data_IF_210109187722
#
_entry.id   IF_210109187722
#
_cell.length_a   1.000
_cell.length_b   1.000
_cell.length_c   1.000
_cell.angle_alpha   90.00
_cell.angle_beta   90.00
_cell.angle_gamma   90.00
#
_symmetry.space_group_name_H-M   'P 1'
#
loop_
_entity.id
_entity.type
_entity.pdbx_description
1 polymer ?
#
# COMPACT_ATOMS: atom_id res chain seq x y z
N UNK A 1 14.71 9.17 -21.32
CA UNK A 1 13.55 9.76 -21.33
C UNK A 1 13.25 10.31 -20.17
N UNK A 2 13.88 11.83 -20.07
CA UNK A 2 13.54 12.57 -18.71
C UNK A 2 11.95 13.23 -18.74
N UNK A 3 11.29 12.48 -17.82
CA UNK A 3 10.00 12.41 -17.09
C UNK A 3 10.30 14.26 -16.65
N UNK A 4 9.62 14.93 -16.68
CA UNK A 4 9.49 16.67 -16.40
C UNK A 4 9.41 16.71 -14.56
N UNK A 5 10.33 17.25 -13.89
CA UNK A 5 9.88 16.91 -12.72
C UNK A 5 8.66 16.51 -11.94
N UNK A 6 7.77 17.75 -12.86
CA UNK A 6 6.08 17.78 -11.81
C UNK A 6 5.64 16.14 -12.63
N UNK A 7 6.17 15.75 -13.30
CA UNK A 7 5.32 14.66 -13.84
C UNK A 7 6.01 13.11 -12.74
N UNK A 8 7.18 13.61 -12.33
CA UNK A 8 7.68 12.43 -11.49
C UNK A 8 7.02 12.53 -9.70
N UNK A 9 6.33 14.16 -9.47
CA UNK A 9 5.75 13.63 -8.29
C UNK A 9 4.35 13.66 -8.71
N UNK A 10 4.29 13.44 -9.43
CA UNK A 10 2.44 12.71 -9.92
C UNK A 10 2.19 11.61 -10.23
N UNK A 11 3.44 10.80 -9.58
CA UNK A 11 3.29 9.71 -10.26
C UNK A 11 2.99 9.13 -8.59
N UNK A 12 2.06 9.45 -7.94
CA UNK A 12 1.45 9.04 -6.61
C UNK A 12 0.51 8.06 -7.15
N UNK A 13 1.06 6.83 -6.43
CA UNK A 13 0.79 5.25 -6.56
C UNK A 13 -0.68 5.75 -5.29
N UNK A 14 -1.83 6.12 -5.69
CA UNK A 14 -2.70 6.47 -4.39
C UNK A 14 -2.70 4.65 -4.07
N UNK A 15 -2.79 3.83 -2.96
CA UNK A 15 -2.61 2.66 -2.36
C UNK A 15 -4.48 2.38 -1.35
N UNK A 16 -4.79 2.13 -2.62
CA UNK A 16 -6.31 1.34 -2.19
C UNK A 16 -6.16 0.49 -0.94
N UNK A 17 -7.45 0.90 0.30
CA UNK A 17 -7.48 -0.35 1.06
C UNK A 17 -7.65 -1.78 0.64
N UNK A 18 -6.82 -2.98 1.20
CA UNK A 18 -6.51 -4.03 1.18
C UNK A 18 -8.34 -4.81 1.43
N UNK A 19 -8.77 -5.27 0.03
CA UNK A 19 -9.71 -6.07 0.12
C UNK A 19 -9.21 -7.69 0.33
N UNK A 20 -10.47 -8.48 0.66
CA UNK A 20 -10.35 -9.78 1.17
C UNK A 20 -11.41 -10.53 1.41
N UNK A 21 -11.59 -12.20 1.77
CA UNK A 21 -12.84 -12.74 0.97
C UNK A 21 -13.56 -13.22 2.69
N UNK A 22 -13.21 -11.98 3.72
CA UNK A 22 -14.20 -11.77 4.79
C UNK A 22 -13.56 -10.47 5.17
N UNK A 23 -15.17 -10.01 4.31
CA UNK A 23 -15.72 -8.32 4.23
C UNK A 23 -17.39 -7.92 5.20
N UNK A 24 -17.23 -6.82 5.08
CA UNK A 24 -18.31 -6.14 5.47
C UNK A 24 -18.76 -6.75 7.33
N UNK A 25 -19.79 -7.13 7.26
CA UNK A 25 -20.44 -7.50 8.48
C UNK A 25 -19.41 -8.88 9.58
N UNK A 26 -18.88 -9.45 8.40
CA UNK A 26 -18.33 -10.78 8.75
C UNK A 26 -17.03 -10.30 9.61
N UNK A 27 -16.28 -9.20 8.83
CA UNK A 27 -14.93 -8.79 9.17
C UNK A 27 -15.24 -7.46 10.70
N UNK A 28 -16.39 -6.78 10.30
CA UNK A 28 -16.65 -5.93 11.67
C UNK A 28 -17.33 -6.64 13.08
N UNK A 29 -17.94 -8.16 12.89
CA UNK A 29 -17.72 -8.94 13.93
C UNK A 29 -16.59 -9.44 14.61
N UNK A 30 -15.17 -9.24 13.57
CA UNK A 30 -14.09 -10.34 14.28
C UNK A 30 -13.33 -8.72 14.70
N UNK A 31 -13.72 -7.22 14.59
CA UNK A 31 -12.62 -6.25 15.11
C UNK A 31 -12.72 -5.69 16.43
N UNK A 32 -11.91 -5.88 17.28
CA UNK A 32 -12.17 -5.25 18.68
C UNK A 32 -12.45 -3.47 18.42
N UNK A 33 -13.46 -3.18 19.49
CA UNK A 33 -13.44 -1.42 19.38
C UNK A 33 -13.66 -1.30 20.81
N UNK A 34 -12.73 -0.07 20.25
CA UNK A 34 -11.59 1.16 19.40
C UNK A 34 -10.73 -0.34 18.75
N UNK A 35 -10.65 -0.13 17.56
CA UNK A 35 -9.60 -0.48 17.15
C UNK A 35 -8.63 0.28 16.54
N UNK A 36 -8.17 1.57 16.85
CA UNK A 36 -7.49 1.86 16.52
C UNK A 36 -7.15 3.06 17.43
N UNK A 37 -5.30 3.56 18.35
CA UNK A 37 -4.99 4.13 19.21
C UNK A 37 -4.00 5.05 18.60
N UNK A 38 -4.00 6.80 18.21
CA UNK A 38 -3.44 7.21 17.18
C UNK A 38 -1.97 8.15 17.96
N UNK A 39 -1.64 7.38 18.17
CA UNK A 39 -0.35 7.79 19.51
C UNK A 39 0.80 7.92 18.11
N UNK A 40 2.35 7.54 18.87
CA UNK A 40 3.61 8.05 17.90
C UNK A 40 3.64 6.75 17.53
N UNK A 41 3.29 5.68 18.52
CA UNK A 41 3.42 4.09 18.14
C UNK A 41 2.17 3.45 16.77
N UNK A 42 1.11 4.28 16.87
CA UNK A 42 -0.08 4.02 16.56
C UNK A 42 -0.29 2.53 16.06
N UNK A 43 -1.44 2.06 17.44
CA UNK A 43 -1.59 0.35 17.51
C UNK A 43 -3.29 0.67 17.12
N UNK A 44 -3.37 -0.57 16.07
CA UNK A 44 -4.68 -0.60 15.62
C UNK A 44 -4.65 -2.21 15.67
N UNK A 45 -6.12 -2.66 15.49
CA UNK A 45 -6.90 -4.03 15.17
C UNK A 45 -7.17 -4.48 14.17
N UNK A 46 -7.36 -3.67 13.16
CA UNK A 46 -8.17 -3.49 11.84
C UNK A 46 -6.83 -4.01 10.82
N UNK A 47 -6.86 -4.62 9.89
CA UNK A 47 -6.25 -4.94 8.63
C UNK A 47 -6.77 -4.70 7.48
N UNK A 48 -7.93 -5.25 7.24
CA UNK A 48 -8.60 -4.46 6.12
C UNK A 48 -9.86 -3.94 5.57
N UNK A 49 -10.84 -3.18 4.73
CA UNK A 49 -11.82 -2.50 4.92
C UNK A 49 -12.72 -3.62 5.52
N UNK A 50 -13.57 -3.00 6.06
CA UNK A 50 -15.18 -3.10 6.74
C UNK A 50 -16.39 -3.34 5.66
N UNK A 51 -16.10 -2.70 4.14
CA UNK A 51 -17.02 -2.77 3.29
C UNK A 51 -17.12 -4.39 2.79
N UNK A 52 -18.22 -4.43 2.36
CA UNK A 52 -17.77 -5.87 1.50
C UNK A 52 -17.18 -5.10 -0.11
N UNK A 53 -17.03 -6.42 -0.78
CA UNK A 53 -15.74 -6.12 -1.93
C UNK A 53 -16.58 -5.22 -2.52
N UNK A 54 -17.82 -5.71 -3.49
CA UNK A 54 -18.29 -4.89 -4.58
C UNK A 54 -18.91 -3.34 -3.87
N UNK A 55 -18.81 -3.15 -2.54
CA UNK A 55 -19.08 -1.69 -1.77
C UNK A 55 -17.63 -0.79 -2.70
N UNK A 56 -16.52 -1.75 -1.84
CA UNK A 56 -14.89 -0.91 -1.56
C UNK A 56 -14.83 -0.60 -3.46
N UNK A 57 -15.09 -1.81 -3.85
CA UNK A 57 -14.88 -1.52 -5.63
C UNK A 57 -15.49 -0.17 -6.22
N UNK A 58 -16.82 -0.45 -5.85
CA UNK A 58 -17.72 1.10 -6.07
C UNK A 58 -17.35 2.28 -5.79
N UNK A 59 -16.89 2.09 -4.50
CA UNK A 59 -15.99 3.90 -3.92
C UNK A 59 -14.97 4.22 -4.59
N UNK A 60 -13.64 3.32 -4.80
CA UNK A 60 -12.91 3.30 -5.38
C UNK A 60 -12.88 3.66 -6.78
N UNK A 61 -14.14 3.51 -8.01
CA UNK A 61 -14.31 4.00 -8.80
C UNK A 61 -15.09 5.20 -8.87
N UNK A 62 -15.70 5.34 -8.08
CA UNK A 62 -16.20 6.93 -7.66
C UNK A 62 -15.04 7.73 -7.41
N UNK A 63 -14.08 7.38 -6.54
CA UNK A 63 -12.66 8.22 -6.12
C UNK A 63 -12.18 8.32 -7.55
N UNK A 64 -11.91 7.33 -8.28
CA UNK A 64 -11.39 7.72 -9.46
C UNK A 64 -11.52 8.36 -10.21
N UNK A 65 -13.19 8.87 -10.43
CA UNK A 65 -13.54 9.86 -11.11
C UNK A 65 -13.84 11.38 -10.58
N UNK A 66 -13.94 11.12 -9.49
CA UNK A 66 -13.72 12.54 -8.80
C UNK A 66 -12.70 13.28 -8.16
N UNK A 67 -11.41 12.36 -8.08
CA UNK A 67 -9.91 13.04 -7.88
C UNK A 67 -9.23 13.22 -9.57
N UNK A 68 -9.87 12.97 -10.34
CA UNK A 68 -9.46 13.28 -12.10
C UNK A 68 -10.16 14.73 -12.05
N UNK A 69 -11.67 14.44 -11.91
CA UNK A 69 -12.74 16.02 -11.62
C UNK A 69 -11.81 17.21 -10.63
N UNK A 70 -11.44 16.83 -10.10
CA UNK A 70 -11.12 18.13 -8.75
C UNK A 70 -10.10 18.40 -9.21
N UNK A 71 -8.75 17.22 -9.79
CA UNK A 71 -7.52 17.74 -9.99
C UNK A 71 -7.24 18.62 -11.40
N UNK A 72 -8.25 18.42 -12.44
CA UNK A 72 -8.25 19.29 -13.17
C UNK A 72 -9.55 20.66 -12.88
N UNK A 73 -10.45 20.57 -12.45
CA UNK A 73 -11.07 22.08 -12.05
C UNK A 73 -10.69 22.61 -11.20
N UNK A 74 -9.58 22.11 -9.98
CA UNK A 74 -8.83 23.20 -9.24
C UNK A 74 -7.59 23.41 -9.91
N UNK A 75 -6.84 22.66 -10.56
CA UNK A 75 -5.55 22.95 -11.46
C UNK A 75 -4.54 22.33 -10.23
N UNK A 76 -4.86 20.82 -10.02
CA UNK A 76 -3.91 20.45 -8.83
C UNK A 76 -2.94 19.72 -9.69
N UNK A 77 -3.07 19.79 -10.61
CA UNK A 77 -2.42 18.33 -11.48
C UNK A 77 -3.49 17.65 -13.24
N UNK A 78 -2.70 16.94 -13.67
CA UNK A 78 -3.10 16.54 -14.96
C UNK A 78 -4.28 15.19 -14.15
N UNK A 79 -5.27 15.50 -15.26
CA UNK A 79 -6.36 13.67 -14.86
C UNK A 79 -5.42 12.66 -14.59
N UNK A 80 -4.46 13.01 -15.93
CA UNK A 80 -3.82 11.32 -15.76
C UNK A 80 -2.27 11.69 -15.05
N UNK A 81 -2.16 12.28 -13.88
CA UNK A 81 -1.57 12.27 -13.09
C UNK A 81 -1.09 11.64 -11.68
N UNK A 82 -1.70 10.26 -11.67
CA UNK A 82 -2.27 9.33 -10.75
C UNK A 82 -2.53 8.47 -11.30
N UNK A 83 -2.21 7.43 -10.55
CA UNK A 83 -2.72 5.71 -10.59
C UNK A 83 -2.72 5.00 -9.28
N UNK A 84 -3.91 4.36 -9.23
CA UNK A 84 -4.44 3.56 -8.25
C UNK A 84 -3.24 2.09 -8.18
N UNK A 85 -3.13 1.40 -6.98
CA UNK A 85 -2.76 0.24 -6.79
C UNK A 85 -3.52 -0.08 -5.73
N UNK A 86 -3.91 -1.24 -6.19
CA UNK A 86 -4.89 -2.09 -5.04
C UNK A 86 -3.69 -3.17 -4.51
N UNK A 87 -4.75 -3.88 -3.15
CA UNK A 87 -4.25 -4.31 -2.61
C UNK A 87 -4.87 -5.62 -1.93
N UNK A 88 -4.60 -6.82 -2.17
CA UNK A 88 -5.58 -7.97 -2.19
C UNK A 88 -5.03 -8.82 -0.94
N UNK A 89 -5.54 -9.56 -0.42
CA UNK A 89 -5.27 -10.83 1.04
C UNK A 89 -6.29 -11.36 1.04
N UNK A 90 -5.36 -12.67 2.14
CA UNK A 90 -5.82 -13.99 2.44
C UNK A 90 -5.31 -15.31 1.44
N UNK A 91 -5.87 -16.45 1.64
CA UNK A 91 -4.86 -17.41 0.75
C UNK A 91 -5.66 -17.49 -0.87
N UNK A 92 -4.27 -17.95 -1.53
CA UNK A 92 -4.99 -17.90 -3.40
C UNK A 92 -6.60 -18.57 -3.17
N UNK A 93 -7.16 -19.28 -3.11
CA UNK A 93 -8.58 -19.89 -3.40
C UNK A 93 -9.77 -18.82 -2.70
N UNK A 94 -8.78 -17.86 -1.94
CA UNK A 94 -10.07 -16.83 -1.69
C UNK A 94 -9.73 -15.49 -2.56
N UNK A 95 -8.67 -15.30 -2.86
CA UNK A 95 -8.04 -14.52 -3.76
C UNK A 95 -9.02 -14.88 -5.44
N UNK A 96 -8.67 -16.13 -5.74
CA UNK A 96 -9.40 -16.85 -6.90
C UNK A 96 -11.45 -16.93 -7.01
N UNK A 97 -11.25 -16.84 -5.51
CA UNK A 97 -13.31 -16.34 -5.46
C UNK A 97 -13.51 -15.44 -6.52
N UNK A 98 -15.00 -15.98 -6.55
CA UNK A 98 -15.53 -14.94 -7.62
C UNK A 98 -15.46 -13.55 -7.29
N UNK A 99 -16.10 -13.71 -6.03
CA UNK A 99 -15.96 -11.94 -5.48
C UNK A 99 -14.54 -11.17 -5.80
N UNK A 100 -13.75 -12.00 -5.25
CA UNK A 100 -12.33 -11.34 -5.34
C UNK A 100 -12.08 -11.46 -6.85
N UNK A 101 -12.23 -12.20 -7.49
CA UNK A 101 -11.70 -12.06 -9.02
C UNK A 101 -12.38 -11.08 -10.20
N UNK A 102 -13.81 -10.65 -9.86
CA UNK A 102 -14.52 -10.05 -10.44
C UNK A 102 -13.97 -8.31 -9.80
N UNK A 103 -13.39 -8.44 -8.75
CA UNK A 103 -12.64 -7.26 -8.31
C UNK A 103 -11.80 -6.89 -9.07
N UNK A 104 -10.69 -7.70 -8.80
CA UNK A 104 -9.20 -7.84 -10.08
C UNK A 104 -9.72 -6.95 -11.10
N UNK A 105 -10.51 -7.93 -11.88
CA UNK A 105 -10.78 -8.21 -13.58
C UNK A 105 -11.62 -6.41 -13.44
N UNK A 106 -12.22 -6.05 -12.96
CA UNK A 106 -13.05 -4.75 -12.87
C UNK A 106 -12.07 -3.68 -12.65
N UNK A 107 -11.24 -3.54 -11.46
CA UNK A 107 -10.11 -2.78 -11.52
C UNK A 107 -9.38 -2.55 -12.65
N UNK A 108 -9.05 -3.71 -13.53
CA UNK A 108 -8.17 -3.54 -14.32
C UNK A 108 -8.89 -2.71 -15.30
N UNK A 109 -10.39 -2.81 -16.09
CA UNK A 109 -11.18 -2.67 -16.93
C UNK A 109 -12.44 -2.13 -16.85
N UNK A 110 -12.84 -1.32 -15.98
CA UNK A 110 -13.89 -0.62 -15.33
C UNK A 110 -15.01 0.04 -16.32
N UNK A 111 -14.72 0.17 -17.43
CA UNK A 111 -15.50 0.78 -18.80
C UNK A 111 -16.52 -0.27 -19.04
N UNK A 112 -16.91 -1.43 -18.33
CA UNK A 112 -17.70 -2.19 -18.70
C UNK A 112 -18.95 -2.09 -17.41
N UNK A 113 -18.30 -1.63 -16.13
CA UNK A 113 -19.26 -2.39 -15.59
C UNK A 113 -20.34 -0.77 -15.03
N UNK A 114 -21.17 -1.30 -14.44
CA UNK A 114 -22.57 0.12 -14.28
C UNK A 114 -22.05 1.08 -13.57
N UNK A 115 -21.45 0.96 -12.20
CA UNK A 115 -21.46 2.16 -11.66
C UNK A 115 -19.98 3.09 -12.15
N UNK A 116 -19.28 2.43 -13.49
CA UNK A 116 -18.15 3.40 -14.44
C UNK A 116 -19.11 3.98 -14.99
N UNK A 117 -20.08 3.39 -15.94
CA UNK A 117 -20.81 4.05 -16.65
C UNK A 117 -22.45 5.02 -16.11
N UNK A 118 -22.36 4.67 -15.15
CA UNK A 118 -23.12 6.01 -14.11
C UNK A 118 -22.65 6.93 -13.67
N UNK A 119 -21.45 6.59 -13.13
CA UNK A 119 -20.54 7.61 -13.25
C UNK A 119 -19.95 8.98 -14.00
N UNK A 120 -20.09 8.24 -15.23
CA UNK A 120 -19.51 9.10 -16.20
C UNK A 120 -20.89 9.84 -17.08
N UNK A 121 -22.25 9.07 -16.81
CA UNK A 121 -22.92 9.51 -17.24
C UNK A 121 -23.72 10.57 -16.34
N UNK A 122 -23.58 10.79 -15.07
CA UNK A 122 -23.93 11.77 -14.04
C UNK A 122 -22.96 12.76 -14.21
N UNK A 123 -21.93 12.40 -14.10
CA UNK A 123 -20.69 13.84 -14.40
C UNK A 123 -21.12 14.67 -16.03
N UNK A 124 -21.53 13.82 -17.03
CA UNK A 124 -22.20 14.64 -18.12
C UNK A 124 -23.23 15.19 -18.11
N UNK A 125 -24.07 14.84 -17.23
CA UNK A 125 -25.38 15.53 -17.51
C UNK A 125 -24.92 16.91 -15.82
N UNK A 126 -24.38 17.03 -15.58
CA UNK A 126 -23.89 18.08 -14.94
C UNK A 126 -22.50 18.63 -14.90
N UNK A 127 -22.11 18.60 -16.09
CA UNK A 127 -20.96 19.58 -17.24
C UNK A 127 -20.99 20.64 -16.66
N UNK A 128 -22.08 21.47 -16.74
CA UNK A 128 -22.42 22.53 -16.45
C UNK A 128 -21.76 23.49 -15.23
N UNK A 129 -21.73 22.89 -14.35
CA UNK A 129 -21.22 22.80 -12.47
C UNK A 129 -19.77 23.31 -12.65
N UNK A 130 -19.17 22.93 -13.76
CA UNK A 130 -17.31 22.85 -13.73
C UNK A 130 -17.48 24.15 -14.36
N UNK A 131 -16.53 24.88 -14.19
CA UNK A 131 -15.45 26.01 -15.00
C UNK A 131 -14.71 25.26 -15.88
N UNK A 132 -13.58 24.74 -15.28
CA UNK A 132 -12.61 23.87 -16.40
C UNK A 132 -12.35 22.41 -17.05
N UNK A 133 -13.49 21.55 -16.05
CA UNK A 133 -14.16 20.22 -16.40
C UNK A 133 -15.02 19.97 -17.43
N UNK A 134 -14.38 20.11 -18.95
CA UNK A 134 -15.06 19.75 -20.13
C UNK A 134 -16.08 18.13 -20.20
N UNK A 135 -17.44 18.02 -21.52
CA UNK A 135 -17.89 16.54 -21.40
C UNK A 135 -16.46 15.90 -22.17
N UNK A 136 -15.76 16.46 -22.95
CA UNK A 136 -14.53 15.59 -23.58
C UNK A 136 -13.59 15.02 -22.61
N UNK A 137 -13.19 15.90 -21.92
CA UNK A 137 -11.92 15.41 -20.42
C UNK A 137 -12.96 14.14 -20.08
N UNK A 138 -14.14 14.42 -19.59
CA UNK A 138 -14.96 13.16 -18.83
C UNK A 138 -15.21 11.85 -19.93
N UNK A 139 -15.64 12.15 -21.09
CA UNK A 139 -15.82 10.96 -21.78
C UNK A 139 -14.29 10.11 -22.25
N UNK A 140 -13.07 11.16 -21.50
CA UNK A 140 -11.76 10.69 -21.91
C UNK A 140 -10.88 10.02 -20.52
N UNK A 141 -11.63 10.05 -19.29
CA UNK A 141 -11.39 9.41 -18.40
C UNK A 141 -11.63 7.74 -18.81
N UNK A 142 -10.35 6.99 -18.68
CA UNK A 142 -10.33 5.52 -18.77
C UNK A 142 -10.74 4.78 -17.79
N UNK A 143 -11.58 3.54 -18.10
CA UNK A 143 -11.65 2.64 -17.02
C UNK A 143 -10.56 1.17 -17.04
N UNK A 144 -9.65 2.08 -17.27
CA UNK A 144 -8.07 1.22 -16.55
C UNK A 144 -7.55 2.19 -15.56
N UNK A 145 -8.47 1.23 -14.58
CA UNK A 145 -7.94 2.24 -12.76
C UNK A 145 -6.97 1.39 -12.25
N UNK A 146 -6.46 0.49 -12.28
CA UNK A 146 -5.32 0.38 -11.75
C UNK A 146 -4.77 -1.10 -12.45
N UNK A 147 -3.07 -1.07 -12.41
CA UNK A 147 -2.24 -2.47 -13.39
C UNK A 147 -1.43 -2.90 -12.49
N UNK A 148 -1.54 -2.26 -11.52
CA UNK A 148 -0.74 -3.01 -9.54
C UNK A 148 -1.20 -3.19 -8.97
N UNK A 149 -0.99 -4.35 -8.43
CA UNK A 149 -1.71 -4.81 -6.85
C UNK A 149 -0.26 -5.32 -5.78
N UNK A 150 -0.71 -5.37 -4.85
CA UNK A 150 0.00 -5.67 -3.74
C UNK A 150 -0.62 -6.59 -3.08
N UNK A 151 0.29 -7.76 -2.75
CA UNK A 151 -0.11 -8.68 -1.79
C UNK A 151 0.14 -8.83 -0.53
N UNK A 152 -0.66 -8.63 0.51
CA UNK A 152 -1.05 -8.48 1.86
C UNK A 152 -1.37 -9.48 2.38
N UNK A 153 -0.53 -10.47 2.84
CA UNK A 153 -1.02 -12.01 3.39
C UNK A 153 -0.76 -11.93 5.24
N UNK A 154 -1.63 -12.51 5.70
CA UNK A 154 -1.63 -12.78 6.83
C UNK A 154 -0.31 -13.08 7.76
N UNK A 155 -0.38 -13.01 8.96
CA UNK A 155 0.71 -13.37 9.65
C UNK A 155 0.72 -15.13 9.16
N UNK A 156 2.05 -15.75 9.59
CA UNK A 156 2.14 -16.98 9.50
C UNK A 156 2.19 -17.38 7.96
N UNK A 157 1.62 -17.00 6.52
CA UNK A 157 1.48 -17.21 5.65
C UNK A 157 2.47 -18.23 5.16
N UNK A 158 2.87 -19.36 4.70
CA UNK A 158 3.94 -20.21 4.39
C UNK A 158 4.07 -19.60 2.30
N UNK A 159 5.73 -19.36 2.66
CA UNK A 159 6.50 -18.62 1.08
C UNK A 159 5.91 -19.44 0.01
N UNK A 160 5.46 -20.61 -0.03
CA UNK A 160 4.71 -21.32 -1.26
C UNK A 160 3.32 -20.91 -1.33
N UNK A 161 2.66 -20.67 -0.24
CA UNK A 161 1.41 -19.77 -0.53
C UNK A 161 1.50 -18.35 -1.25
N UNK A 162 2.24 -17.94 -0.46
CA UNK A 162 3.01 -16.49 -1.21
C UNK A 162 3.12 -16.11 -2.72
N UNK A 163 3.95 -17.13 -2.68
CA UNK A 163 4.51 -17.71 -4.68
C UNK A 163 3.47 -17.57 -5.13
N UNK A 164 2.57 -19.12 -5.14
CA UNK A 164 1.21 -19.23 -5.40
C UNK A 164 0.48 -18.08 -6.18
N UNK A 165 0.32 -17.01 -5.37
CA UNK A 165 -0.74 -15.90 -5.19
C UNK A 165 0.39 -15.23 -6.07
N UNK A 166 1.06 -14.97 -5.95
CA UNK A 166 2.08 -13.90 -6.91
C UNK A 166 2.00 -14.29 -8.05
N UNK A 167 2.77 -15.31 -8.10
CA UNK A 167 2.41 -16.30 -9.91
C UNK A 167 0.79 -16.23 -10.23
N UNK A 168 -0.29 -16.51 -9.51
CA UNK A 168 -1.26 -15.89 -10.26
C UNK A 168 -1.66 -14.85 -10.41
N UNK A 169 -1.55 -14.21 -10.26
CA UNK A 169 -1.13 -11.95 -10.36
C UNK A 169 -0.63 -11.88 -11.54
N UNK A 170 0.43 -12.46 -11.51
CA UNK A 170 1.60 -11.85 -12.67
C UNK A 170 1.47 -12.70 -13.49
N UNK A 171 1.02 -14.37 -13.92
CA UNK A 171 0.54 -15.12 -14.58
C UNK A 171 -0.98 -14.94 -15.52
N UNK A 172 -1.52 -15.04 -14.51
CA UNK A 172 -3.18 -15.24 -14.91
C UNK A 172 -3.85 -13.97 -15.53
N UNK A 173 -3.56 -12.92 -14.15
CA UNK A 173 -4.00 -11.68 -14.04
C UNK A 173 -2.97 -10.61 -14.64
N UNK A 174 -1.63 -10.40 -15.21
CA UNK A 174 -1.52 -9.52 -15.97
C UNK A 174 -0.50 -7.71 -14.74
N UNK A 175 -0.58 -8.29 -13.58
CA UNK A 175 -0.34 -7.24 -13.03
C UNK A 175 0.97 -7.13 -12.62
N UNK A 176 1.06 -5.95 -12.41
CA UNK A 176 2.66 -5.37 -11.82
C UNK A 176 2.55 -5.73 -10.23
N UNK A 177 3.26 -6.58 -9.84
CA UNK A 177 2.79 -7.25 -8.40
C UNK A 177 4.00 -7.17 -7.01
N UNK A 178 3.39 -6.48 -6.12
CA UNK A 178 3.98 -6.39 -4.56
C UNK A 178 3.98 -7.01 -3.91
N UNK A 179 4.83 -7.56 -2.79
CA UNK A 179 4.70 -8.37 -2.14
C UNK A 179 5.04 -7.72 -0.56
N UNK A 180 4.03 -7.25 0.59
CA UNK A 180 3.89 -6.74 1.41
C UNK A 180 4.70 -7.62 2.44
N UNK A 181 6.13 -7.27 2.84
CA UNK A 181 6.92 -8.31 4.03
C UNK A 181 6.87 -7.67 5.16
N UNK A 182 6.81 -8.49 5.95
CA UNK A 182 6.95 -8.64 7.52
C UNK A 182 7.96 -7.82 8.42
N UNK A 183 8.35 -7.15 9.34
CA UNK A 183 9.61 -6.99 9.97
C UNK A 183 10.19 -7.72 10.74
N UNK A 184 8.80 -8.79 10.72
CA UNK A 184 9.45 -9.79 11.04
C UNK A 184 10.85 -11.22 10.26
N UNK A 185 10.85 -10.52 9.15
CA UNK A 185 12.21 -10.95 8.29
C UNK A 185 13.70 -10.12 9.00
N UNK A 186 13.43 -9.53 9.72
CA UNK A 186 14.94 -8.83 10.69
C UNK A 186 15.12 -9.76 11.43
N UNK A 187 14.65 -11.20 11.97
CA UNK A 187 14.49 -12.02 13.18
C UNK A 187 14.42 -11.33 14.19
N UNK A 188 14.54 -11.99 15.44
CA UNK A 188 13.72 -11.75 16.93
C UNK A 188 14.74 -10.58 17.76
N UNK A 189 15.67 -11.11 17.34
CA UNK A 189 16.91 -11.08 18.22
C UNK A 189 17.74 -9.04 17.92
N UNK A 190 17.53 -9.58 16.30
CA UNK A 190 17.65 -7.64 15.80
C UNK A 190 16.77 -7.06 16.09
N UNK A 191 15.41 -7.26 15.73
CA UNK A 191 14.25 -6.62 16.23
C UNK A 191 14.01 -6.19 17.60
N UNK A 192 14.16 -6.91 18.30
CA UNK A 192 14.33 -6.42 20.00
C UNK A 192 15.34 -6.08 20.25
N UNK A 193 16.49 -5.64 19.72
CA UNK A 193 17.75 -4.75 20.03
C UNK A 193 17.57 -3.34 19.48
N UNK A 194 16.86 -3.74 18.27
CA UNK A 194 16.58 -2.57 17.39
C UNK A 194 15.85 -1.24 18.21
N UNK A 195 14.90 -2.37 18.76
CA UNK A 195 13.53 -1.65 19.94
C UNK A 195 14.12 -0.88 21.03
N UNK A 196 14.82 -1.46 21.71
CA UNK A 196 15.90 -0.67 23.15
C UNK A 196 16.25 0.01 22.88
N UNK A 197 17.22 -0.21 21.69
CA UNK A 197 18.33 0.79 21.39
C UNK A 197 18.22 2.21 20.98
N UNK A 198 16.46 2.15 20.91
CA UNK A 198 15.37 3.29 20.16
C UNK A 198 15.09 3.65 21.72
N UNK A 199 15.02 3.36 22.36
CA UNK A 199 14.39 3.63 23.51
C UNK A 199 12.77 2.72 23.71
N UNK A 200 12.32 1.66 23.01
CA UNK A 200 11.11 0.87 22.49
C UNK A 200 11.00 -0.07 23.53
N UNK A 201 11.55 0.22 24.62
CA UNK A 201 11.93 -1.30 25.63
C UNK A 201 10.63 -1.83 25.91
N UNK A 202 9.86 -0.89 26.15
CA UNK A 202 8.51 -0.89 27.06
C UNK A 202 7.01 -1.95 25.80
N UNK A 203 7.90 -1.87 24.65
CA UNK A 203 6.97 -2.43 23.52
C UNK A 203 7.73 -3.69 23.72
N UNK A 204 6.20 -4.81 24.43
CA UNK A 204 6.21 -6.06 24.28
C UNK A 204 6.27 -6.59 22.94
N UNK A 205 6.78 -7.86 22.78
CA UNK A 205 6.58 -8.83 21.77
C UNK A 205 7.36 -9.98 21.85
N UNK A 206 6.76 -11.61 21.45
CA UNK A 206 7.46 -12.33 21.63
C UNK A 206 8.24 -13.03 20.39
N UNK A 207 8.57 -14.20 19.79
CA UNK A 207 9.49 -14.66 19.17
C UNK A 207 8.61 -15.85 18.41
N UNK A 208 7.38 -15.71 18.61
CA UNK A 208 5.94 -16.72 18.16
C UNK A 208 5.97 -16.12 16.18
N UNK A 209 5.68 -15.33 15.63
CA UNK A 209 5.64 -14.27 14.76
C UNK A 209 7.03 -14.33 13.63
N UNK A 210 7.96 -14.37 14.71
CA UNK A 210 9.31 -14.49 13.43
C UNK A 210 9.77 -15.71 13.26
N UNK A 211 9.04 -16.96 14.24
CA UNK A 211 9.33 -18.26 13.91
C UNK A 211 8.01 -18.58 12.59
N UNK A 212 7.29 -17.91 12.43
CA UNK A 212 6.13 -18.16 11.39
C UNK A 212 6.06 -17.61 10.52
N UNK A 213 6.24 -16.45 10.64
CA UNK A 213 5.90 -15.86 9.73
C UNK A 213 7.25 -16.28 8.17
N UNK A 214 7.12 -15.24 7.16
CA UNK A 214 7.87 -15.81 5.88
C UNK A 214 9.47 -15.82 6.44
N UNK A 215 10.69 -16.23 6.22
CA UNK A 215 11.78 -15.90 6.16
C UNK A 215 12.96 -15.70 5.72
N UNK A 216 14.03 -14.95 6.07
CA UNK A 216 14.75 -14.17 5.25
C UNK A 216 14.99 -15.23 4.35
N UNK A 217 15.68 -16.30 4.48
CA UNK A 217 16.69 -17.03 3.84
C UNK A 217 15.81 -17.86 2.69
N UNK A 218 14.26 -17.80 2.77
CA UNK A 218 13.42 -18.46 2.30
C UNK A 218 12.60 -17.50 0.79
N UNK A 219 12.82 -16.06 1.54
CA UNK A 219 12.32 -15.19 1.02
C UNK A 219 13.35 -14.48 -0.49
N UNK A 220 14.47 -14.99 -0.21
CA UNK A 220 15.64 -13.96 -1.32
C UNK A 220 15.32 -14.92 -2.51
N UNK A 221 15.57 -16.23 -2.57
CA UNK A 221 15.25 -17.32 -3.86
C UNK A 221 14.03 -17.08 -3.95
N UNK A 222 12.97 -16.77 -3.26
CA UNK A 222 11.32 -16.86 -3.74
C UNK A 222 11.46 -15.55 -4.67
N UNK A 223 11.74 -14.19 -4.32
CA UNK A 223 11.88 -13.01 -4.66
C UNK A 223 12.32 -13.05 -6.01
N UNK A 224 13.53 -13.71 -6.28
CA UNK A 224 14.33 -13.92 -7.46
C UNK A 224 13.95 -14.45 -8.17
N UNK A 225 13.13 -15.77 -8.13
CA UNK A 225 12.41 -16.51 -8.83
C UNK A 225 11.22 -15.85 -9.68
N UNK A 226 10.31 -15.01 -8.75
CA UNK A 226 8.91 -13.58 -9.32
C UNK A 226 10.12 -12.68 -10.03
N UNK A 227 10.58 -11.89 -9.62
CA UNK A 227 11.27 -11.06 -10.81
C UNK A 227 12.01 -11.52 -11.94
N UNK A 228 12.82 -12.99 -12.01
CA UNK A 228 12.71 -13.55 -13.14
C UNK A 228 11.10 -13.73 -14.25
N UNK A 229 10.41 -14.16 -13.39
CA UNK A 229 8.83 -14.67 -14.33
C UNK A 229 7.81 -12.75 -14.90
N UNK A 230 8.16 -11.55 -13.81
CA UNK A 230 7.96 -10.89 -14.14
C UNK A 230 8.94 -10.08 -15.44
N UNK A 231 10.27 -10.36 -15.18
CA UNK A 231 11.00 -9.98 -16.02
C UNK A 231 10.77 -10.15 -18.08
N UNK A 232 10.27 -11.64 -17.62
CA UNK A 232 9.88 -12.53 -19.46
C UNK A 232 8.42 -11.85 -20.14
N UNK A 233 7.72 -11.26 -18.87
CA UNK A 233 6.54 -10.79 -18.60
C UNK A 233 6.44 -9.60 -19.08
N UNK A 234 7.30 -8.51 -19.27
CA UNK A 234 7.19 -7.09 -19.07
C UNK A 234 6.68 -6.54 -18.29
N UNK A 235 6.48 -6.96 -17.13
CA UNK A 235 5.66 -6.40 -15.35
C UNK A 235 7.08 -6.29 -14.84
N UNK A 236 6.28 -5.16 -13.78
CA UNK A 236 7.52 -4.38 -12.63
C UNK A 236 6.59 -5.51 -11.85
N UNK A 237 7.81 -6.10 -10.87
CA UNK A 237 7.91 -6.68 -9.66
C UNK A 237 8.83 -6.06 -8.56
N UNK A 238 8.29 -5.85 -7.34
CA UNK A 238 9.16 -5.44 -6.13
C UNK A 238 8.41 -6.13 -5.10
N UNK A 239 8.51 -5.06 -3.92
CA UNK A 239 8.30 -5.07 -2.17
C UNK A 239 7.86 -4.03 -2.06
N UNK A 240 6.64 -4.04 -0.91
CA UNK A 240 6.03 -3.57 0.27
C UNK A 240 6.57 -2.95 1.43
N UNK A 241 7.66 -2.77 1.99
CA UNK A 241 8.39 -2.70 3.32
C UNK A 241 7.55 -1.66 4.30
N UNK A 242 6.84 -1.86 5.45
CA UNK A 242 6.65 -3.19 5.94
C UNK A 242 5.04 -3.47 5.98
N UNK A 243 4.36 -4.58 6.73
CA UNK A 243 3.08 -4.38 7.28
C UNK A 243 3.55 -4.01 8.30
N UNK A 244 2.77 -3.97 8.94
CA UNK A 244 2.43 -3.35 10.82
C UNK A 244 2.98 -4.59 11.83
N UNK A 245 3.66 -4.41 12.95
CA UNK A 245 4.30 -4.99 13.89
C UNK A 245 3.66 -5.84 14.81
N UNK A 246 3.48 -6.98 14.81
CA UNK A 246 2.30 -7.84 16.15
C UNK A 246 3.04 -7.48 16.93
N UNK A 247 2.58 -6.79 18.38
CA UNK A 247 2.91 -6.56 19.97
C UNK A 247 2.08 -7.16 20.69
N UNK A 248 2.20 -7.34 21.90
CA UNK A 248 1.14 -7.77 23.02
C UNK A 248 0.74 -6.48 23.23
N UNK A 249 -0.65 -6.39 24.09
CA UNK A 249 -1.18 -5.86 24.69
C UNK A 249 -0.95 -5.79 26.07
N UNK A 250 -0.18 -4.23 27.03
CA UNK A 250 0.56 -4.80 28.66
C UNK A 250 0.02 -4.03 29.21
N UNK A 251 -0.56 -2.61 28.90
CA UNK A 251 -1.19 -1.52 29.29
C UNK A 251 -3.13 -1.06 29.00
N UNK A 252 -3.92 -2.14 28.67
CA UNK A 252 -5.17 -2.01 27.86
C UNK A 252 -5.18 -0.57 26.68
N UNK A 253 -4.16 -0.74 25.92
CA UNK A 253 -3.88 -0.20 24.74
C UNK A 253 -5.35 -0.17 23.96
N UNK A 254 -5.18 -1.41 23.27
CA UNK A 254 -7.01 -1.49 22.92
C UNK A 254 -7.30 -3.35 24.06
N UNK A 255 -8.57 -2.91 23.27
CA UNK A 255 -9.50 -4.30 23.87
C UNK A 255 -9.23 -5.62 23.24
N UNK A 256 -7.86 -5.68 22.96
CA UNK A 256 -7.33 -7.24 22.10
C UNK A 256 -6.47 -7.69 22.92
N UNK A 257 -5.90 -9.03 22.94
CA UNK A 257 -4.09 -9.53 23.52
C UNK A 257 -3.02 -9.22 22.95
N UNK A 258 -3.26 -8.58 21.64
CA UNK A 258 -2.56 -8.56 20.25
C UNK A 258 -2.81 -7.42 19.76
N UNK A 259 -2.13 -6.35 19.51
CA UNK A 259 -2.53 -5.22 18.59
C UNK A 259 -1.31 -4.94 17.46
N UNK A 260 -1.31 -4.19 16.42
CA UNK A 260 -0.77 -4.10 15.61
C UNK A 260 -0.03 -2.59 15.27
N UNK A 261 1.34 -2.60 16.04
CA UNK A 261 2.25 -1.34 16.13
C UNK A 261 2.19 -1.19 14.34
N UNK A 262 2.33 0.43 13.94
CA UNK A 262 2.83 1.12 13.27
C UNK A 262 3.18 2.78 13.65
N UNK A 263 3.27 3.62 12.87
CA UNK A 263 3.69 5.08 12.89
C UNK A 263 5.18 4.84 13.18
N UNK A 264 5.91 5.73 13.84
CA UNK A 264 7.14 6.56 13.83
C UNK A 264 8.20 5.23 14.67
N UNK A 265 7.87 4.36 15.31
CA UNK A 265 8.51 3.13 16.24
C UNK A 265 8.62 2.15 15.33
N UNK A 266 7.91 2.07 14.14
CA UNK A 266 8.06 1.28 13.50
C UNK A 266 8.90 1.57 12.07
N UNK A 267 9.57 2.54 12.29
CA UNK A 267 10.54 3.22 11.14
C UNK A 267 11.99 2.72 11.10
N UNK A 268 12.30 2.36 12.03
CA UNK A 268 14.06 1.44 12.42
C UNK A 268 13.96 0.36 11.94
N UNK A 269 12.41 -0.48 12.16
CA UNK A 269 12.46 -1.95 11.49
C UNK A 269 12.17 -1.96 10.13
N UNK A 270 11.50 -0.71 9.44
CA UNK A 270 11.14 -1.03 7.91
C UNK A 270 12.23 -0.56 7.36
N UNK A 271 13.30 0.50 7.60
CA UNK A 271 14.28 0.94 7.20
C UNK A 271 15.50 -0.37 6.81
N UNK A 272 15.37 -0.83 8.12
CA UNK A 272 16.46 -2.06 8.34
C UNK A 272 16.08 -3.28 7.29
N UNK A 273 15.17 -3.25 7.46
CA UNK A 273 14.29 -4.42 6.17
C UNK A 273 15.16 -3.98 4.85
N UNK A 274 14.66 -2.64 4.41
CA UNK A 274 14.94 -2.21 3.22
C UNK A 274 16.65 -2.37 3.06
N UNK A 275 17.15 -1.93 4.35
CA UNK A 275 18.92 -1.83 3.71
C UNK A 275 19.21 -3.32 3.40
N UNK A 276 18.69 -4.45 4.16
CA UNK A 276 18.96 -5.80 3.91
C UNK A 276 18.77 -6.12 2.39
N UNK A 277 17.45 -5.96 2.08
CA UNK A 277 17.18 -6.42 0.71
C UNK A 277 17.74 -5.49 -0.27
N UNK A 278 18.20 -4.34 -0.29
CA UNK A 278 18.66 -3.40 -0.95
C UNK A 278 20.14 -3.86 -1.13
N UNK A 279 20.89 -4.39 -0.46
CA UNK A 279 22.36 -4.93 -0.37
C UNK A 279 22.04 -6.41 -1.12
N UNK A 280 21.20 -7.31 -0.83
CA UNK A 280 21.51 -8.60 -1.02
C UNK A 280 20.97 -8.64 -3.15
N UNK A 281 19.79 -7.76 -3.29
CA UNK A 281 19.50 -7.70 -4.09
C UNK A 281 20.36 -6.42 -5.54
N UNK A 282 21.51 -5.66 -4.86
CA UNK A 282 22.10 -5.14 -4.98
C UNK A 282 21.38 -3.76 -5.92
N UNK A 283 20.37 -3.29 -4.96
CA UNK A 283 20.01 -1.94 -4.99
C UNK A 283 18.73 -2.01 -7.26
N UNK A 284 18.82 -3.44 -6.83
CA UNK A 284 17.88 -3.52 -8.18
C UNK A 284 16.53 -3.90 -7.68
N UNK A 285 15.89 -4.54 -6.66
CA UNK A 285 14.75 -4.79 -6.00
C UNK A 285 13.80 -3.70 -6.24
N UNK A 286 12.37 -3.26 -6.62
CA UNK A 286 12.14 -2.02 -6.09
C UNK A 286 11.02 -2.44 -5.08
N UNK A 287 11.65 -1.00 -4.25
CA UNK A 287 10.86 -1.31 -2.88
C UNK A 287 10.03 0.26 -2.63
N UNK A 288 9.10 -0.04 -2.00
CA UNK A 288 7.37 0.55 -1.71
C UNK A 288 7.74 0.88 -0.32
N UNK A 289 7.45 1.70 0.02
CA UNK A 289 7.73 2.00 1.60
C UNK A 289 6.41 2.48 2.49
N UNK A 290 6.45 1.66 3.49
CA UNK A 290 4.92 1.93 4.29
C UNK A 290 5.61 1.13 5.96
N UNK A 291 6.36 2.52 6.78
CA UNK A 291 6.46 2.21 8.24
C UNK A 291 6.82 3.63 8.72
N UNK A 292 6.07 4.46 9.38
CA UNK A 292 6.24 5.29 10.00
C UNK A 292 7.48 6.49 9.22
N UNK A 293 6.75 6.60 7.86
CA UNK A 293 7.30 7.57 7.12
C UNK A 293 6.59 9.13 7.53
N UNK A 294 6.78 10.31 7.97
CA UNK A 294 6.97 11.61 8.18
C UNK A 294 8.34 12.26 7.41
N UNK A 295 7.49 13.96 8.01
CA UNK A 295 7.99 15.51 7.95
C UNK A 295 9.52 14.80 7.93
N UNK A 296 10.61 14.05 8.81
CA UNK A 296 11.74 14.35 9.46
C UNK A 296 12.68 12.68 8.79
N UNK A 297 12.07 12.38 8.39
CA UNK A 297 12.51 10.92 7.50
C UNK A 297 12.25 11.10 6.11
N UNK A 298 11.07 11.40 5.54
CA UNK A 298 11.25 11.58 4.24
C UNK A 298 11.99 11.29 2.96
N UNK A 299 12.61 12.46 3.10
CA UNK A 299 14.26 13.18 2.66
C UNK A 299 14.91 11.72 2.33
N UNK A 300 15.35 11.21 3.82
CA UNK A 300 16.25 10.35 3.75
C UNK A 300 15.59 9.10 3.24
N UNK A 301 14.11 8.61 3.00
CA UNK A 301 13.53 7.29 2.59
C UNK A 301 13.94 7.82 0.57
N UNK A 302 13.14 8.64 0.11
CA UNK A 302 13.51 9.26 -1.07
C UNK A 302 15.00 9.10 -1.48
N UNK A 303 15.49 9.87 -1.20
CA UNK A 303 17.30 9.97 -1.41
C UNK A 303 17.97 8.23 -1.42
N UNK A 304 17.10 8.01 -0.88
CA UNK A 304 17.88 6.11 -0.87
C UNK A 304 16.91 5.40 -2.03
N UNK A 305 16.38 6.01 -2.86
CA UNK A 305 15.73 5.69 -4.25
C UNK A 305 14.09 4.77 -4.02
N UNK A 306 13.89 4.89 -2.22
CA UNK A 306 12.84 4.08 -1.93
C UNK A 306 11.74 5.07 -2.74
N UNK A 307 10.84 4.27 -3.29
CA UNK A 307 9.53 4.66 -3.70
C UNK A 307 8.39 3.92 -4.36
N UNK A 308 6.78 4.19 -4.22
CA UNK A 308 6.39 5.18 -3.25
C UNK A 308 6.14 4.79 -1.98
N UNK A 309 6.06 6.11 -1.28
CA UNK A 309 6.06 6.08 -0.05
C UNK A 309 4.47 6.29 0.27
N UNK A 310 4.06 5.63 1.22
CA UNK A 310 2.70 5.41 1.57
C UNK A 310 2.84 5.81 3.23
N UNK A 311 1.62 6.75 3.53
CA UNK A 311 2.13 7.31 5.03
C UNK A 311 -0.10 6.93 5.25
N UNK A 312 -0.08 6.63 6.58
CA UNK A 312 -1.07 6.28 7.34
C UNK A 312 -1.48 7.17 8.76
N UNK A 313 -0.22 6.56 9.45
CA UNK A 313 -0.28 7.42 11.15
C UNK A 313 0.29 8.73 10.94
N UNK A 314 0.42 9.51 9.86
CA UNK A 314 1.09 10.98 9.82
C UNK A 314 -0.42 11.64 9.65
N UNK A 315 -1.50 11.15 9.06
CA UNK A 315 -2.62 11.70 8.62
C UNK A 315 -3.62 11.30 9.79
N UNK A 316 -3.41 10.35 10.83
CA UNK A 316 -4.31 10.47 11.77
C UNK A 316 -4.27 10.62 13.11
N UNK A 317 -3.08 11.07 13.27
CA UNK A 317 -2.52 12.57 13.83
C UNK A 317 -3.13 13.65 13.58
N UNK A 318 -2.92 14.81 15.20
CA UNK A 318 -3.21 15.71 14.51
C UNK A 318 -2.28 16.68 13.86
N UNK A 319 -3.15 17.47 12.88
CA UNK A 319 -2.75 18.04 11.85
C UNK A 319 -2.95 17.21 10.61
N UNK A 320 -3.34 16.11 10.46
CA UNK A 320 -3.71 15.93 9.53
C UNK A 320 -3.54 16.03 8.45
N UNK A 321 -4.18 15.77 6.97
CA UNK A 321 -3.60 16.42 5.72
C UNK A 321 -2.86 17.40 5.59
N UNK A 322 -2.64 18.27 6.78
CA UNK A 322 -1.90 19.65 6.46
C UNK A 322 -0.41 18.95 6.65
N UNK A 323 -0.10 17.67 7.46
CA UNK A 323 1.14 16.92 7.47
C UNK A 323 1.67 17.12 6.03
N UNK A 324 0.82 16.19 5.10
CA UNK A 324 0.89 16.05 3.77
C UNK A 324 1.43 17.30 3.16
N UNK A 325 0.83 18.24 3.11
CA UNK A 325 1.07 19.84 2.42
C UNK A 325 2.25 20.45 2.89
N UNK A 326 2.43 19.62 4.08
CA UNK A 326 4.38 20.20 4.76
C UNK A 326 5.66 19.07 3.77
N UNK A 327 5.19 18.24 4.16
CA UNK A 327 5.85 16.92 3.06
C UNK A 327 6.07 16.91 2.15
N UNK A 328 4.74 17.43 0.94
CA UNK A 328 4.75 17.98 -0.62
C UNK A 328 5.59 18.77 -0.29
N UNK A 329 5.45 20.04 -0.07
CA UNK A 329 6.09 21.52 0.07
C UNK A 329 7.61 20.96 0.12
N UNK A 330 8.07 20.48 1.13
CA UNK A 330 9.79 20.05 1.46
C UNK A 330 10.29 19.25 0.32
N UNK A 331 9.39 18.22 0.05
CA UNK A 331 10.15 17.32 -1.84
C UNK A 331 10.19 18.50 -2.70
N UNK A 332 9.37 19.34 -2.63
CA UNK A 332 9.38 20.10 -4.00
C UNK A 332 10.43 21.35 -3.82
N UNK A 333 10.52 21.69 -2.46
CA UNK A 333 11.88 22.72 -2.28
C UNK A 333 13.48 22.06 -2.55
N UNK A 334 13.15 20.86 -2.17
CA UNK A 334 14.78 19.59 -2.53
C UNK A 334 14.80 19.08 -3.95
N UNK A 335 14.03 19.27 -4.47
CA UNK A 335 13.50 19.22 -6.37
C UNK A 335 14.55 17.77 -6.58
N UNK A 336 13.93 17.09 -5.39
CA UNK A 336 13.99 15.10 -5.07
C UNK A 336 14.20 14.51 -6.72
N UNK A 337 15.05 14.12 -7.09
CA UNK A 337 15.16 13.20 -8.21
C UNK A 337 15.53 11.89 -8.29
N UNK A 338 14.63 10.78 -8.53
CA UNK A 338 14.86 9.35 -8.72
C UNK A 338 15.66 8.79 -9.73
N UNK A 339 16.54 8.47 -9.46
CA UNK A 339 17.94 7.99 -10.09
C UNK A 339 18.06 6.57 -9.70
N UNK A 340 17.42 6.22 -9.20
CA UNK A 340 17.08 4.62 -8.69
C UNK A 340 17.32 4.14 -7.38
N UNK A 341 17.32 2.95 -6.76
CA UNK A 341 17.47 2.35 -5.54
C UNK A 341 18.89 2.49 -5.10
N UNK A 342 19.44 3.29 -4.56
CA UNK A 342 20.79 3.00 -3.79
C UNK A 342 21.21 2.09 -2.63
#
# INVERSE_FOLDING_TARGET
HLCDRRQRQMCIRDRLKTVQVMDGDELAACINRPCIKADDECYNCEWSTELFVPQAMEEYIKAWFLLKVISKEFGLGSMDGFQFNISVGYDLAGIKSEKVDTFLNTMQHAQDSEIFKHCKAYLLEHVDLFEKVTAEDIESISGDICNSVTISTLHGCPPEEIEKIAMYLITEKGFHTFIKCNPTLLGYEYARKTMDDMGYDYIAFGDFHFKDDLQYEDAVPMLNRLIAVCQERNLEFGVKITNTFPVDVKQNELPSEEMYMSGKSLYPLSISVANMLARDFGGKLRISYSGGADFHNIEGIIDAGIWPVTMATTILKPGGYDRLCQIAGLLEKEGVVFTGID
#
